data_IF_888741192001
#
_entry.id   IF_888741192001
#
_cell.length_a   1.000
_cell.length_b   1.000
_cell.length_c   1.000
_cell.angle_alpha   90.00
_cell.angle_beta   90.00
_cell.angle_gamma   90.00
#
_symmetry.space_group_name_H-M   'P 1'
#
loop_
_entity.id
_entity.type
_entity.pdbx_description
1 polymer ?
#
# COMPACT_ATOMS: atom_id res chain seq x y z
N UNK A 1 -3.18 -17.71 -19.41
CA UNK A 1 -4.30 -16.79 -18.27
C UNK A 1 -3.76 -15.93 -17.45
N UNK A 2 -4.03 -15.01 -17.16
CA UNK A 2 -3.34 -14.01 -16.16
C UNK A 2 -4.41 -13.44 -15.03
N UNK A 3 -4.22 -13.91 -13.87
CA UNK A 3 -4.91 -13.59 -12.43
C UNK A 3 -4.41 -12.47 -12.06
N UNK A 4 -5.85 -11.13 -11.81
CA UNK A 4 -4.75 -10.10 -11.17
C UNK A 4 -5.43 -10.16 -9.68
N UNK A 5 -5.05 -9.76 -8.65
CA UNK A 5 -5.23 -9.77 -7.45
C UNK A 5 -5.16 -8.36 -6.59
N UNK A 6 -6.44 -7.50 -6.35
CA UNK A 6 -5.95 -6.54 -5.73
C UNK A 6 -5.58 -6.88 -4.42
N UNK A 7 -4.36 -5.65 -3.74
CA UNK A 7 -3.65 -5.43 -2.76
C UNK A 7 -4.17 -5.29 -1.30
N UNK A 8 -5.32 -5.02 -1.58
CA UNK A 8 -7.03 -5.30 -0.35
C UNK A 8 -7.11 -6.47 -0.41
N UNK A 9 -6.55 -7.31 -0.97
CA UNK A 9 -7.17 -8.87 -1.06
C UNK A 9 -5.75 -9.68 0.06
N UNK A 10 -4.87 -8.72 0.58
CA UNK A 10 -3.62 -9.33 1.04
C UNK A 10 -3.94 -8.93 2.47
N UNK A 11 -3.50 -9.91 3.51
CA UNK A 11 -3.75 -9.54 4.92
C UNK A 11 -2.74 -8.28 5.44
N UNK A 12 -1.42 -8.58 4.44
CA UNK A 12 0.17 -8.04 5.40
C UNK A 12 1.31 -8.47 4.28
N UNK A 13 2.26 -7.89 5.28
CA UNK A 13 3.57 -8.38 4.75
C UNK A 13 4.21 -9.01 5.67
N UNK A 14 4.35 -10.85 5.68
CA UNK A 14 4.85 -12.10 6.88
C UNK A 14 5.97 -11.88 6.24
N UNK A 15 6.97 -12.84 7.48
CA UNK A 15 8.03 -13.04 7.35
C UNK A 15 8.22 -14.63 7.80
N UNK A 16 8.52 -15.90 7.00
CA UNK A 16 8.32 -17.08 7.10
C UNK A 16 9.73 -17.53 6.54
N UNK A 17 9.96 -18.72 7.59
CA UNK A 17 11.28 -19.56 7.85
C UNK A 17 10.97 -20.44 6.90
N UNK A 18 11.62 -20.81 5.91
CA UNK A 18 11.74 -21.71 5.06
C UNK A 18 12.94 -22.71 5.80
N UNK A 19 12.47 -24.44 5.75
CA UNK A 19 13.37 -25.20 5.60
C UNK A 19 13.88 -26.00 4.30
N UNK A 20 14.85 -25.44 4.01
CA UNK A 20 15.68 -25.91 2.68
C UNK A 20 17.34 -26.77 3.76
N UNK A 21 17.19 -28.15 3.18
CA UNK A 21 17.94 -29.18 3.34
C UNK A 21 19.38 -28.62 3.80
N UNK A 22 20.03 -27.52 3.22
CA UNK A 22 21.28 -27.40 3.45
C UNK A 22 21.36 -26.37 4.53
N UNK A 23 20.51 -25.04 4.31
CA UNK A 23 20.54 -23.70 4.88
C UNK A 23 19.05 -23.35 5.35
N UNK A 24 18.74 -22.70 6.63
CA UNK A 24 17.49 -21.29 6.93
C UNK A 24 17.30 -20.23 5.80
N UNK A 25 16.54 -20.51 5.21
CA UNK A 25 16.19 -19.61 4.38
C UNK A 25 14.95 -18.67 4.86
N UNK A 26 14.86 -17.44 4.89
CA UNK A 26 13.61 -16.51 5.31
C UNK A 26 13.24 -15.87 3.78
N UNK A 27 12.48 -16.00 3.66
CA UNK A 27 10.84 -15.17 2.91
C UNK A 27 10.49 -14.24 3.58
N UNK A 28 10.37 -12.97 2.41
CA UNK A 28 9.20 -12.17 2.64
C UNK A 28 8.28 -12.14 1.99
N UNK A 29 6.83 -11.78 2.36
CA UNK A 29 5.51 -12.52 1.67
C UNK A 29 4.98 -11.69 1.57
N UNK A 30 3.99 -11.41 0.83
CA UNK A 30 2.35 -10.09 0.84
C UNK A 30 1.92 -11.71 0.97
N UNK A 31 0.89 -11.94 2.10
CA UNK A 31 0.44 -12.76 2.72
C UNK A 31 -1.34 -13.08 2.16
N UNK A 32 -1.88 -14.01 1.61
CA UNK A 32 -2.99 -13.76 1.09
C UNK A 32 -3.94 -15.37 1.67
N UNK A 33 -4.95 -14.77 2.16
CA UNK A 33 -5.82 -15.98 2.10
C UNK A 33 -5.75 -17.89 2.07
N UNK A 34 -5.51 -17.45 0.29
CA UNK A 34 -4.92 -18.55 -0.64
C UNK A 34 -3.64 -18.68 -0.21
N UNK A 35 -3.07 -19.80 -0.26
CA UNK A 35 -1.38 -20.25 0.23
C UNK A 35 -0.71 -20.35 -1.45
N UNK A 36 -1.54 -20.39 -2.26
CA UNK A 36 -1.33 -20.49 -4.26
C UNK A 36 -1.35 -18.65 -4.43
N UNK A 37 -1.83 -17.93 -3.97
CA UNK A 37 -1.40 -16.32 -4.20
C UNK A 37 -0.40 -15.82 -2.75
N UNK A 38 0.33 -16.39 -2.38
CA UNK A 38 0.86 -15.84 -1.24
C UNK A 38 1.89 -15.16 -2.74
N UNK A 39 2.53 -13.84 -2.38
CA UNK A 39 3.97 -13.24 -3.12
C UNK A 39 4.97 -13.24 -2.35
N UNK A 40 5.85 -14.05 -2.95
CA UNK A 40 7.46 -13.52 -2.53
C UNK A 40 7.81 -12.26 -3.21
N UNK A 41 8.21 -11.34 -2.16
CA UNK A 41 8.68 -10.21 -2.34
C UNK A 41 10.49 -10.21 -2.44
N UNK A 42 10.98 -11.03 -1.19
CA UNK A 42 11.77 -11.26 -1.13
C UNK A 42 12.79 -12.54 -0.31
N UNK A 43 13.82 -13.28 -0.81
CA UNK A 43 14.41 -13.86 -0.08
C UNK A 43 15.85 -13.82 0.73
N UNK A 44 16.27 -14.17 1.77
CA UNK A 44 17.54 -14.04 2.51
C UNK A 44 17.74 -14.90 3.28
N UNK A 45 19.26 -14.97 3.34
CA UNK A 45 19.98 -15.72 4.43
C UNK A 45 19.70 -15.89 5.73
N UNK A 46 19.93 -14.12 6.32
CA UNK A 46 19.98 -13.66 7.41
C UNK A 46 18.55 -13.19 7.66
N UNK A 47 18.36 -12.64 8.75
CA UNK A 47 17.19 -12.52 9.21
C UNK A 47 17.31 -10.98 9.54
N UNK A 48 18.78 -10.14 9.94
CA UNK A 48 18.93 -9.03 10.16
C UNK A 48 17.96 -8.41 9.07
N UNK A 49 18.45 -8.35 7.83
CA UNK A 49 18.16 -7.68 6.68
C UNK A 49 16.18 -7.66 6.26
N UNK A 50 16.10 -9.05 6.82
CA UNK A 50 14.61 -9.04 6.49
C UNK A 50 13.51 -8.62 7.37
N UNK A 51 14.08 -7.29 8.89
CA UNK A 51 12.95 -6.99 9.33
C UNK A 51 12.79 -5.73 8.30
N UNK A 52 14.12 -4.70 7.97
CA UNK A 52 14.01 -3.86 7.14
C UNK A 52 12.79 -3.86 6.04
N UNK A 53 13.20 -4.64 5.22
CA UNK A 53 12.36 -5.32 4.23
C UNK A 53 11.02 -5.68 4.42
N UNK A 54 10.62 -5.99 5.34
CA UNK A 54 9.36 -6.50 5.84
C UNK A 54 8.48 -5.07 6.12
N UNK A 55 9.22 -3.96 6.35
CA UNK A 55 8.58 -2.77 6.75
C UNK A 55 8.72 -2.29 5.79
N UNK A 56 9.35 -2.02 5.07
CA UNK A 56 9.54 -1.01 3.44
C UNK A 56 8.47 -1.52 2.66
N UNK A 57 8.13 -3.10 2.90
CA UNK A 57 6.91 -3.46 1.92
C UNK A 57 5.73 -2.98 2.44
N UNK A 58 5.40 -3.63 3.63
CA UNK A 58 4.44 -3.28 4.33
C UNK A 58 3.70 -1.88 4.28
N UNK A 59 4.68 -0.80 4.24
CA UNK A 59 5.00 1.06 4.25
C UNK A 59 4.04 1.01 2.72
N UNK A 60 5.00 0.32 1.96
CA UNK A 60 4.83 0.61 0.02
C UNK A 60 3.42 0.28 0.04
N UNK A 61 2.95 -1.23 0.58
CA UNK A 61 1.68 -1.28 0.19
C UNK A 61 0.41 -0.99 0.77
N UNK A 62 0.94 -0.24 1.86
CA UNK A 62 0.01 0.49 3.32
C UNK A 62 -0.89 -0.86 3.85
N UNK A 63 0.06 -2.17 3.71
CA UNK A 63 -0.55 -3.54 4.43
C UNK A 63 0.01 -3.19 5.69
N UNK A 64 -0.37 -4.04 6.83
CA UNK A 64 0.19 -4.56 8.31
C UNK A 64 1.56 -5.41 8.10
N UNK A 65 2.42 -5.03 9.07
CA UNK A 65 3.45 -5.91 9.11
C UNK A 65 3.76 -7.28 10.21
N UNK A 66 3.65 -8.07 9.52
CA UNK A 66 2.76 -9.46 10.29
C UNK A 66 3.98 -10.29 10.89
N UNK A 67 4.22 -10.31 12.36
CA UNK A 67 5.36 -10.56 12.85
C UNK A 67 5.34 -12.36 12.94
N UNK A 68 4.60 -13.21 12.59
CA UNK A 68 4.86 -14.59 12.37
C UNK A 68 3.47 -15.15 11.78
N UNK A 69 3.26 -16.14 10.79
CA UNK A 69 2.62 -17.05 9.97
C UNK A 69 3.03 -18.78 10.74
N UNK A 70 2.30 -18.69 11.90
CA UNK A 70 1.72 -19.97 11.62
C UNK A 70 1.02 -20.22 10.94
N UNK A 71 0.21 -20.94 10.74
CA UNK A 71 -1.01 -21.17 9.53
C UNK A 71 -2.22 -20.73 10.31
N UNK A 72 -2.00 -21.34 11.76
CA UNK A 72 -3.24 -20.80 12.55
C UNK A 72 -3.52 -19.48 13.10
N UNK A 73 -2.07 -18.46 12.77
CA UNK A 73 -2.17 -16.74 13.21
C UNK A 73 -3.11 -16.29 11.90
N UNK A 74 -3.02 -16.75 10.98
CA UNK A 74 -3.58 -16.22 9.53
C UNK A 74 -4.91 -16.44 9.57
N UNK A 75 -5.73 -17.47 10.29
CA UNK A 75 -7.22 -17.58 10.60
C UNK A 75 -7.47 -16.71 11.97
N UNK A 76 -6.54 -16.14 12.46
CA UNK A 76 -7.14 -15.22 13.57
C UNK A 76 -6.69 -13.94 13.16
N UNK A 77 -5.92 -13.48 12.07
CA UNK A 77 -5.85 -12.29 11.60
C UNK A 77 -7.19 -12.32 10.27
N UNK A 78 -7.68 -13.47 10.23
CA UNK A 78 -8.85 -13.18 9.05
C UNK A 78 -10.34 -12.97 10.35
N UNK A 79 -9.95 -13.43 11.62
CA UNK A 79 -11.27 -13.06 12.53
C UNK A 79 -11.11 -11.94 12.91
N UNK A 80 -9.60 -11.16 13.57
CA UNK A 80 -9.91 -9.41 13.71
C UNK A 80 -10.14 -9.16 12.85
N UNK A 81 -10.01 -9.43 12.07
CA UNK A 81 -10.12 -7.80 10.31
C UNK A 81 -11.86 -7.68 10.57
N UNK A 82 -11.59 -6.49 10.86
CA UNK A 82 -13.18 -5.87 10.96
C UNK A 82 -13.50 -6.16 9.70
N UNK A 83 -14.48 -6.44 9.31
CA UNK A 83 -15.78 -7.06 8.11
C UNK A 83 -15.21 -5.49 7.17
N UNK A 84 -14.28 -4.94 6.56
CA UNK A 84 -14.39 -4.07 6.09
C UNK A 84 -15.35 -4.27 4.92
N UNK A 85 -16.28 -3.61 5.11
CA UNK A 85 -17.40 -3.14 4.27
C UNK A 85 -16.56 -3.31 2.89
N UNK A 86 -17.23 -4.15 1.32
CA UNK A 86 -17.05 -3.90 0.47
C UNK A 86 -17.21 -2.14 0.05
N UNK A 87 -16.40 -1.31 -0.47
CA UNK A 87 -16.59 0.23 -1.01
C UNK A 87 -18.00 0.11 -1.75
N UNK A 88 -19.54 0.15 -1.25
CA UNK A 88 -20.41 1.29 -1.82
C UNK A 88 -19.83 2.62 -1.34
N UNK A 89 -19.50 3.18 -2.84
CA UNK A 89 -19.24 4.44 -3.15
C UNK A 89 -17.67 4.93 -3.23
N UNK A 90 -17.40 5.58 -4.03
CA UNK A 90 -15.65 6.40 -4.43
C UNK A 90 -15.73 7.87 -3.55
N UNK A 91 -17.11 8.04 -3.04
CA UNK A 91 -17.02 9.54 -2.59
C UNK A 91 -17.23 9.57 -1.40
N UNK A 92 -16.22 9.56 -0.24
CA UNK A 92 -15.73 10.11 1.06
C UNK A 92 -15.15 9.68 1.52
N UNK A 93 -13.33 10.25 1.58
CA UNK A 93 -12.35 9.81 2.30
C UNK A 93 -12.06 11.68 2.78
N UNK A 94 -12.73 11.46 3.75
CA UNK A 94 -12.00 12.79 4.55
C UNK A 94 -10.95 12.54 5.43
N UNK A 95 -9.68 13.15 5.58
CA UNK A 95 -8.66 12.79 6.41
C UNK A 95 -8.77 13.68 7.43
N UNK A 96 -8.85 13.03 8.85
CA UNK A 96 -8.57 13.09 10.01
C UNK A 96 -7.25 13.37 10.13
N UNK A 97 -7.13 14.70 10.84
CA UNK A 97 -6.26 15.90 11.21
C UNK A 97 -6.75 16.74 11.79
N UNK A 98 -6.39 16.05 13.30
CA UNK A 98 -7.09 16.81 14.54
C UNK A 98 -5.81 18.42 14.68
N UNK A 99 -6.52 19.42 14.55
CA UNK A 99 -5.92 20.77 14.76
C UNK A 99 -4.87 21.38 16.31
N UNK A 100 -4.12 21.84 16.14
CA UNK A 100 -4.18 22.60 17.48
C UNK A 100 -4.41 24.21 17.10
N UNK A 101 -5.41 24.67 17.27
CA UNK A 101 -5.60 25.97 17.36
C UNK A 101 -4.57 27.18 18.19
N UNK A 102 -4.60 28.17 17.21
CA UNK A 102 -3.88 29.17 17.21
C UNK A 102 -4.48 30.42 16.27
N UNK A 103 -4.78 31.44 16.43
CA UNK A 103 -5.67 33.08 16.42
C UNK A 103 -4.63 33.40 15.29
N UNK A 104 -5.93 34.57 14.24
CA UNK A 104 -5.57 35.51 13.45
C UNK A 104 -4.58 35.38 12.17
N UNK A 105 -5.38 36.27 11.19
CA UNK A 105 -5.86 37.46 11.20
C UNK A 105 -5.96 37.84 9.92
N UNK A 106 -7.21 38.34 9.32
CA UNK A 106 -7.89 38.75 8.26
C UNK A 106 -6.51 39.97 7.56
N UNK A 107 -6.54 39.90 6.17
CA UNK A 107 -7.01 40.90 4.75
C UNK A 107 -7.29 41.28 4.20
N UNK A 108 -8.19 41.23 3.24
CA UNK A 108 -9.18 42.04 2.68
C UNK A 108 -8.64 42.44 1.12
N UNK A 109 -9.05 41.85 -0.12
CA UNK A 109 -9.18 42.80 -1.23
C UNK A 109 -8.27 43.31 -1.94
N UNK A 110 -7.74 42.83 -3.83
CA UNK A 110 -8.23 43.31 -4.70
C UNK A 110 -8.37 43.00 -5.75
N UNK A 111 -9.24 43.41 -6.87
CA UNK A 111 -9.80 42.92 -8.15
C UNK A 111 -8.85 42.57 -9.38
N UNK A 112 -9.24 41.46 -10.38
CA UNK A 112 -9.90 41.62 -11.58
C UNK A 112 -8.71 41.93 -12.38
N UNK A 113 -8.24 40.38 -13.00
CA UNK A 113 -8.79 40.42 -14.98
C UNK A 113 -9.19 39.25 -15.00
N UNK A 114 -9.86 38.89 -16.21
CA UNK A 114 -10.28 37.81 -17.37
C UNK A 114 -8.93 38.10 -18.31
N UNK A 115 -8.25 36.96 -18.48
CA UNK A 115 -7.10 36.07 -19.59
C UNK A 115 -7.57 35.15 -19.83
N UNK A 116 -8.07 35.32 -21.25
CA UNK A 116 -8.61 33.98 -22.48
C UNK A 116 -7.81 33.07 -22.01
N UNK A 117 -8.37 31.71 -22.46
CA UNK A 117 -7.61 30.64 -22.71
C UNK A 117 -6.60 30.13 -23.55
N UNK A 118 -5.44 29.90 -22.97
CA UNK A 118 -4.68 28.98 -23.30
C UNK A 118 -4.27 28.14 -22.95
N UNK A 119 -4.66 27.25 -22.19
CA UNK A 119 -4.34 25.62 -21.44
C UNK A 119 -3.82 24.38 -22.05
N UNK A 120 -2.57 24.43 -22.10
CA UNK A 120 -2.19 23.10 -22.66
C UNK A 120 -2.61 22.04 -22.04
N UNK A 121 -2.51 20.67 -22.21
CA UNK A 121 -3.32 19.97 -21.44
C UNK A 121 -2.50 19.87 -19.83
N UNK A 122 -3.15 19.73 -19.09
CA UNK A 122 -2.26 19.01 -17.97
C UNK A 122 -1.70 17.70 -17.87
N UNK A 123 -0.98 17.45 -17.70
CA UNK A 123 0.01 16.48 -17.30
C UNK A 123 -0.06 16.35 -16.42
N UNK A 124 -0.99 15.51 -15.34
CA UNK A 124 -1.07 15.29 -14.04
C UNK A 124 0.53 14.60 -13.74
N UNK A 125 1.39 14.63 -12.32
CA UNK A 125 2.16 14.28 -11.95
C UNK A 125 2.29 12.77 -11.39
N UNK A 126 2.68 11.77 -12.70
CA UNK A 126 2.43 10.23 -12.46
C UNK A 126 2.30 9.88 -13.72
N UNK A 127 1.86 10.82 -14.96
CA UNK A 127 1.75 10.11 -16.04
C UNK A 127 2.71 10.47 -16.89
N UNK A 128 3.50 9.88 -17.80
CA UNK A 128 4.12 9.77 -18.88
C UNK A 128 3.34 10.21 -20.48
N UNK A 129 3.79 11.24 -21.23
CA UNK A 129 3.01 11.58 -22.77
C UNK A 129 4.03 10.09 -23.52
N UNK A 130 3.19 9.71 -24.00
CA UNK A 130 3.84 8.55 -25.13
C UNK A 130 3.83 9.28 -26.57
N UNK A 131 4.76 9.79 -27.51
CA UNK A 131 4.96 10.34 -28.61
C UNK A 131 5.21 9.50 -29.24
N UNK A 132 4.15 8.99 -30.41
CA UNK A 132 5.41 7.67 -31.65
C UNK A 132 5.31 8.58 -32.49
N UNK A 133 6.16 7.69 -33.75
CA UNK A 133 6.42 8.32 -34.56
C UNK A 133 6.56 7.19 -35.50
N UNK A 134 5.31 7.07 -36.48
CA UNK A 134 5.81 6.39 -37.74
C UNK A 134 7.48 6.21 -38.30
#
# INVERSE_FOLDING_TARGET
MHLSVPVVNYFGVAIARGQRRDRPLYRVSLAHQDPELCVILQEARGRSSLANAQRYWAAFFAVPALTAPPARSLARLIAARPAMQTPADPSMIIPTVSPPTTAQRRRRRRRRRKGLLNRPPSIFRGEREIICYD
#
